data_IF_281880640045
#
_entry.id   IF_281880640045
#
_cell.length_a   1.000
_cell.length_b   1.000
_cell.length_c   1.000
_cell.angle_alpha   90.00
_cell.angle_beta   90.00
_cell.angle_gamma   90.00
#
_symmetry.space_group_name_H-M   'P 1'
#
loop_
_entity.id
_entity.type
_entity.pdbx_description
1 polymer ?
#
# COMPACT_ATOMS: atom_id res chain seq x y z
N UNK A 1 -11.31 -0.85 -2.28
CA UNK A 1 -10.04 -0.63 -1.74
C UNK A 1 -9.20 0.36 -2.45
N UNK A 2 -9.10 0.89 -3.69
CA UNK A 2 -9.01 2.11 -4.30
C UNK A 2 -8.63 3.56 -3.68
N UNK A 3 -9.99 3.37 -3.37
CA UNK A 3 -10.55 5.15 -2.98
C UNK A 3 -10.28 5.03 -1.21
N UNK A 4 -10.04 4.25 -0.83
CA UNK A 4 -9.52 3.84 0.94
C UNK A 4 -7.95 4.33 0.88
N UNK A 5 -7.36 3.59 0.03
CA UNK A 5 -6.14 3.69 -0.40
C UNK A 5 -5.65 5.52 -0.63
N UNK A 6 -6.59 5.84 -1.88
CA UNK A 6 -6.25 7.16 -2.05
C UNK A 6 -6.43 8.62 -0.87
N UNK A 7 -7.99 8.10 -0.01
CA UNK A 7 -8.02 8.97 0.63
C UNK A 7 -6.98 8.62 1.80
N UNK A 8 -5.89 7.21 2.33
CA UNK A 8 -4.95 7.01 3.60
C UNK A 8 -3.67 8.30 2.89
N UNK A 9 -3.56 8.15 1.40
CA UNK A 9 -2.19 8.53 0.69
C UNK A 9 -2.52 10.60 0.71
N UNK A 10 -3.64 10.75 1.12
CA UNK A 10 -4.07 12.25 1.07
C UNK A 10 -3.77 12.60 2.65
N UNK A 11 -4.33 11.90 3.35
CA UNK A 11 -4.71 12.60 4.59
C UNK A 11 -3.00 12.10 5.12
N UNK A 12 -2.34 11.45 4.88
CA UNK A 12 -0.97 11.17 5.71
C UNK A 12 0.35 12.23 4.93
N UNK A 13 -0.13 12.53 3.56
CA UNK A 13 0.94 12.99 2.56
C UNK A 13 2.23 12.06 2.30
N UNK A 14 1.26 10.54 1.93
CA UNK A 14 2.35 9.51 1.78
C UNK A 14 3.38 9.87 0.31
N UNK A 15 4.27 10.61 0.53
CA UNK A 15 5.06 10.26 -0.83
C UNK A 15 6.27 9.46 -0.83
N UNK A 16 6.46 8.52 0.31
CA UNK A 16 7.22 7.70 0.16
C UNK A 16 6.92 6.22 -0.57
N UNK A 17 5.51 6.48 -0.88
CA UNK A 17 4.46 5.34 -1.20
C UNK A 17 3.65 4.46 -0.35
N UNK A 18 2.93 3.67 -1.54
CA UNK A 18 1.73 2.90 -0.57
C UNK A 18 2.17 1.50 -0.47
N UNK A 19 2.30 0.77 0.55
CA UNK A 19 1.93 -0.95 0.78
C UNK A 19 0.51 -1.46 0.93
N UNK A 20 0.24 -2.16 0.00
CA UNK A 20 -1.08 -2.95 0.13
C UNK A 20 -0.26 -4.20 0.90
N UNK A 21 -1.05 -4.56 2.21
CA UNK A 21 -0.53 -5.74 2.83
C UNK A 21 -1.88 -6.54 3.63
N UNK A 22 -1.41 -7.78 4.27
CA UNK A 22 -2.25 -8.63 4.99
C UNK A 22 -2.76 -9.49 4.30
N UNK A 23 -3.31 -10.10 4.88
CA UNK A 23 -3.84 -11.76 4.38
C UNK A 23 -5.24 -11.62 3.42
N UNK A 24 -6.04 -10.64 3.47
CA UNK A 24 -7.05 -9.87 2.65
C UNK A 24 -6.68 -9.73 1.49
N UNK A 25 -5.76 -9.12 0.97
CA UNK A 25 -5.21 -8.97 0.18
C UNK A 25 -4.48 -10.13 -0.98
N UNK A 26 -3.74 -10.73 0.16
CA UNK A 26 -2.47 -12.10 -0.74
C UNK A 26 -3.56 -13.13 -1.50
N UNK A 27 -5.02 -13.30 -0.28
CA UNK A 27 -5.79 -14.21 -0.73
C UNK A 27 -6.26 -13.98 -2.16
N UNK A 28 -7.10 -12.79 -2.15
CA UNK A 28 -7.27 -12.23 -3.36
C UNK A 28 -5.94 -11.86 -4.61
N UNK A 29 -5.12 -11.80 -4.78
CA UNK A 29 -4.19 -10.76 -5.30
C UNK A 29 -3.79 -10.96 -6.85
N UNK A 30 -4.63 -12.46 -7.53
CA UNK A 30 -5.14 -12.99 -8.54
C UNK A 30 -6.81 -12.15 -9.07
N UNK A 31 -7.07 -11.68 -8.58
CA UNK A 31 -8.16 -11.16 -9.01
C UNK A 31 -7.90 -9.33 -8.70
N UNK A 32 -6.70 -8.88 -8.15
CA UNK A 32 -6.59 -7.51 -7.76
C UNK A 32 -6.09 -7.38 -9.63
N UNK A 33 -7.21 -6.47 -10.53
CA UNK A 33 -7.08 -5.62 -11.41
C UNK A 33 -5.87 -4.58 -11.29
N UNK A 34 -4.71 -3.83 -11.42
CA UNK A 34 -4.04 -3.35 -11.25
C UNK A 34 -4.32 -2.15 -11.84
N UNK A 35 -5.12 -2.16 -13.29
CA UNK A 35 -5.22 -1.01 -14.06
C UNK A 35 -6.05 -0.29 -13.66
N UNK A 36 -7.34 -1.15 -13.20
CA UNK A 36 -8.70 -0.63 -12.71
C UNK A 36 -8.41 -0.39 -11.50
N UNK A 37 -7.14 -0.69 -10.21
CA UNK A 37 -6.91 -0.15 -8.95
C UNK A 37 -6.72 1.44 -9.25
N UNK A 38 -5.82 1.30 -10.59
CA UNK A 38 -5.11 2.32 -10.29
C UNK A 38 -5.71 4.16 -10.70
N UNK A 39 -6.80 3.44 -11.66
CA UNK A 39 -7.71 4.41 -12.27
C UNK A 39 -8.62 5.31 -10.84
N UNK A 40 -8.73 3.98 -10.28
CA UNK A 40 -9.57 4.39 -9.07
C UNK A 40 -9.02 5.03 -7.77
N UNK A 41 -7.47 5.11 -8.34
CA UNK A 41 -6.45 5.35 -6.68
C UNK A 41 -6.28 6.83 -7.40
N UNK A 42 -6.23 7.41 -8.59
CA UNK A 42 -5.26 8.57 -8.98
C UNK A 42 -6.39 9.97 -8.80
N UNK A 43 -7.76 9.35 -8.83
CA UNK A 43 -8.92 10.38 -8.61
C UNK A 43 -8.91 11.50 -7.64
N UNK A 44 -8.34 12.58 -7.68
CA UNK A 44 -8.68 13.53 -7.20
C UNK A 44 -9.10 15.14 -8.12
N UNK A 45 -9.74 16.05 -7.11
CA UNK A 45 -9.82 17.20 -7.21
C UNK A 45 -8.78 18.18 -7.39
N UNK A 46 -8.20 17.97 -6.29
CA UNK A 46 -6.72 19.22 -6.23
C UNK A 46 -5.88 18.57 -6.32
N UNK A 47 -5.55 17.28 -5.75
CA UNK A 47 -3.99 16.43 -5.45
C UNK A 47 -3.96 15.14 -5.99
N UNK A 48 -4.53 15.09 -7.34
CA UNK A 48 -4.16 14.08 -8.41
C UNK A 48 -2.69 13.60 -8.77
N UNK A 49 -1.86 14.70 -8.98
CA UNK A 49 -0.20 14.76 -8.86
C UNK A 49 0.03 14.08 -8.11
N UNK A 50 -0.03 14.32 -6.69
CA UNK A 50 0.39 13.86 -5.58
C UNK A 50 0.64 11.96 -5.87
N UNK A 51 -1.04 11.85 -5.77
CA UNK A 51 -1.67 10.49 -6.21
C UNK A 51 -0.94 9.81 -7.33
N UNK A 52 -0.53 10.48 -8.38
CA UNK A 52 0.19 9.84 -9.66
C UNK A 52 1.97 10.00 -9.28
N UNK A 53 1.92 10.83 -8.80
CA UNK A 53 3.56 10.51 -8.43
C UNK A 53 3.87 9.28 -7.10
N UNK A 54 2.81 9.01 -6.34
CA UNK A 54 3.05 7.64 -5.14
C UNK A 54 3.28 6.18 -5.65
N UNK A 55 4.02 5.78 -5.43
CA UNK A 55 4.45 4.63 -5.97
C UNK A 55 3.94 3.63 -4.83
N UNK A 56 2.69 2.40 -5.63
CA UNK A 56 2.00 1.39 -4.92
C UNK A 56 2.73 -0.04 -4.77
N UNK A 57 3.09 -0.80 -4.10
CA UNK A 57 3.44 -2.06 -4.07
C UNK A 57 2.28 -2.45 -3.37
N UNK A 58 2.35 -4.02 -3.77
CA UNK A 58 1.42 -5.40 -3.49
C UNK A 58 2.45 -6.40 -2.64
N UNK A 59 2.68 -6.27 -1.08
CA UNK A 59 3.80 -7.34 -0.74
C UNK A 59 3.40 -8.81 -0.83
N UNK A 60 4.12 -9.29 -1.65
CA UNK A 60 4.26 -10.66 -2.19
C UNK A 60 4.14 -11.96 -0.63
N UNK A 61 5.07 -11.38 0.49
CA UNK A 61 5.09 -12.30 1.64
C UNK A 61 4.16 -12.66 2.53
N UNK A 62 4.26 -14.14 2.53
CA UNK A 62 2.95 -14.32 2.85
C UNK A 62 2.92 -14.24 4.89
N UNK A 63 4.24 -13.94 5.31
CA UNK A 63 4.56 -13.85 6.63
C UNK A 63 5.15 -12.48 6.91
N UNK A 64 4.53 -11.83 6.49
CA UNK A 64 5.07 -10.34 6.10
C UNK A 64 4.88 -9.51 7.80
N UNK A 65 3.63 -10.03 9.35
CA UNK A 65 4.13 -9.46 10.15
C UNK A 65 5.07 -10.44 10.90
N UNK A 66 5.10 -11.62 10.88
CA UNK A 66 6.11 -12.54 11.76
C UNK A 66 7.64 -12.34 11.54
N UNK A 67 7.89 -12.20 9.93
CA UNK A 67 9.22 -11.05 9.63
C UNK A 67 9.49 -10.15 10.20
N UNK A 68 8.51 -9.25 9.94
CA UNK A 68 8.75 -7.75 10.34
C UNK A 68 8.94 -7.68 11.82
N UNK A 69 8.46 -8.91 12.88
CA UNK A 69 8.85 -9.12 14.40
C UNK A 69 10.21 -9.26 14.33
N UNK A 70 10.42 -10.13 13.34
CA UNK A 70 11.78 -10.94 13.85
C UNK A 70 12.98 -9.83 13.23
N UNK A 71 13.01 -9.34 12.58
CA UNK A 71 13.76 -8.12 11.74
C UNK A 71 13.52 -6.90 13.38
N UNK A 72 12.67 -6.68 13.65
CA UNK A 72 12.50 -5.36 14.54
C UNK A 72 13.88 -6.17 16.04
N UNK A 73 13.24 -7.17 16.65
CA UNK A 73 13.55 -8.12 17.54
C UNK A 73 15.02 -8.10 17.67
N UNK A 74 16.13 -8.68 16.32
CA UNK A 74 17.17 -8.69 15.88
C UNK A 74 17.92 -7.65 15.89
N UNK A 75 17.26 -6.72 15.46
CA UNK A 75 18.29 -4.89 15.60
C UNK A 75 17.76 -3.71 16.65
N UNK A 76 16.73 -4.61 17.53
CA UNK A 76 16.43 -3.72 18.83
C UNK A 76 17.47 -3.80 19.96
N UNK A 77 18.42 -2.59 20.02
CA UNK A 77 19.12 -2.44 21.04
C UNK A 77 18.67 -1.62 22.20
N UNK A 78 18.82 -1.97 23.39
CA UNK A 78 18.33 -1.48 24.64
C UNK A 78 19.12 -0.12 24.83
#
# INVERSE_FOLDING_TARGET
>A
MAREANNLVLKLKATGGLLISGDIPQTIREYIDKGKFYDKFKISDKMEELLKSTPIYLVKQNHTALKGAALYTAYYQN
#
